data_IF_187984781922
#
_entry.id   IF_187984781922
#
_cell.length_a   1.000
_cell.length_b   1.000
_cell.length_c   1.000
_cell.angle_alpha   90.00
_cell.angle_beta   90.00
_cell.angle_gamma   90.00
#
_symmetry.space_group_name_H-M   'P 1'
#
loop_
_entity.id
_entity.type
_entity.pdbx_description
1 polymer ?
#
# COMPACT_ATOMS: atom_id res chain seq x y z
N UNK A 1 2.65 12.40 30.79
CA UNK A 1 2.91 11.94 31.80
C UNK A 1 4.07 11.04 31.94
N UNK A 2 4.96 11.07 33.15
CA UNK A 2 6.12 10.36 33.43
C UNK A 2 6.86 10.02 34.90
N UNK A 3 7.35 9.33 35.84
CA UNK A 3 7.58 9.02 37.13
C UNK A 3 6.72 9.52 38.00
N UNK A 4 5.06 8.99 37.56
CA UNK A 4 4.43 9.13 38.57
C UNK A 4 4.34 10.75 38.61
N UNK A 5 4.58 11.74 37.50
CA UNK A 5 4.11 13.18 37.50
C UNK A 5 3.52 13.52 36.20
N UNK A 6 2.25 14.47 36.13
CA UNK A 6 1.33 14.73 35.02
C UNK A 6 2.39 16.14 34.64
N UNK A 7 3.06 16.64 33.05
CA UNK A 7 3.32 17.85 32.86
C UNK A 7 2.23 18.49 31.82
N UNK A 8 2.64 19.51 31.79
CA UNK A 8 1.89 20.63 31.07
C UNK A 8 2.54 21.69 30.59
N UNK A 9 2.02 22.17 29.48
CA UNK A 9 3.47 23.43 28.55
C UNK A 9 1.98 23.68 27.30
N UNK A 10 2.19 24.76 27.50
CA UNK A 10 0.79 25.20 26.56
C UNK A 10 1.83 26.42 25.19
N UNK A 11 1.40 26.08 24.12
CA UNK A 11 1.68 26.94 23.11
C UNK A 11 0.81 27.95 22.09
N UNK A 12 1.53 28.64 21.80
CA UNK A 12 0.44 30.21 21.06
C UNK A 12 1.09 30.60 20.09
N UNK A 13 0.68 30.28 18.83
CA UNK A 13 1.69 30.63 17.46
C UNK A 13 3.23 30.18 17.88
N UNK A 14 3.10 28.83 17.70
CA UNK A 14 4.83 27.94 18.24
C UNK A 14 5.41 28.83 19.33
N UNK A 15 5.33 29.87 19.87
CA UNK A 15 5.55 30.78 21.18
C UNK A 15 5.27 29.87 22.52
N UNK A 16 6.42 29.74 23.08
CA UNK A 16 5.79 29.03 24.68
C UNK A 16 5.05 29.88 26.15
N UNK A 17 3.91 29.43 25.91
CA UNK A 17 3.15 30.68 26.88
C UNK A 17 3.93 30.95 28.43
N UNK A 18 4.16 29.82 28.62
CA UNK A 18 4.88 29.43 30.19
C UNK A 18 6.08 28.17 30.17
N UNK A 19 6.64 28.73 31.01
CA UNK A 19 7.92 27.04 31.18
C UNK A 19 7.00 25.75 31.57
N UNK A 20 8.03 24.74 31.30
CA UNK A 20 6.56 23.16 31.88
C UNK A 20 6.76 23.23 33.38
N UNK A 21 5.38 22.71 33.29
CA UNK A 21 5.00 23.14 34.82
C UNK A 21 4.60 21.39 35.38
N UNK A 22 4.99 21.64 36.13
CA UNK A 22 4.20 20.04 36.82
C UNK A 22 2.70 20.19 37.65
N UNK A 23 2.25 19.29 37.14
CA UNK A 23 0.40 19.62 37.60
C UNK A 23 0.24 18.78 39.19
N UNK A 24 1.02 17.43 38.81
CA UNK A 24 1.22 17.05 40.46
C UNK A 24 1.47 15.07 39.98
N UNK A 25 0.94 14.34 40.46
CA UNK A 25 0.94 13.63 40.84
C UNK A 25 0.14 12.68 39.57
N UNK A 26 0.11 11.79 39.01
CA UNK A 26 -0.09 10.97 37.65
C UNK A 26 -0.55 9.87 38.16
N UNK A 27 -1.94 9.72 37.55
CA UNK A 27 -2.52 8.26 37.88
C UNK A 27 -2.29 7.20 36.19
N UNK A 28 -1.57 8.16 35.45
CA UNK A 28 -1.08 7.51 34.21
C UNK A 28 0.05 6.83 34.83
N UNK A 29 0.86 5.57 34.40
CA UNK A 29 1.95 5.39 34.16
C UNK A 29 3.42 6.25 33.68
N UNK A 30 2.68 6.18 32.06
CA UNK A 30 3.83 6.78 31.09
C UNK A 30 2.69 7.61 29.94
N UNK A 31 2.88 8.33 29.57
CA UNK A 31 2.30 8.89 27.72
C UNK A 31 2.02 10.66 27.82
N UNK A 32 1.43 10.91 26.62
CA UNK A 32 1.58 12.12 26.18
C UNK A 32 0.32 12.62 25.41
N UNK A 33 -0.22 13.39 25.83
CA UNK A 33 -1.65 13.74 25.40
C UNK A 33 -0.81 15.31 24.40
N UNK A 34 -1.32 15.64 22.90
CA UNK A 34 -1.09 16.82 22.42
C UNK A 34 -2.52 17.30 21.90
N UNK A 35 -3.02 17.93 22.36
CA UNK A 35 -4.34 18.99 21.72
C UNK A 35 -3.61 20.11 21.15
N UNK A 36 -4.31 21.08 19.96
CA UNK A 36 -3.98 21.73 19.19
C UNK A 36 -5.29 22.14 18.58
N UNK A 37 -5.59 23.31 18.07
CA UNK A 37 -6.52 24.07 17.45
C UNK A 37 -5.76 25.11 15.84
N UNK A 38 -5.68 23.91 14.70
CA UNK A 38 -5.06 24.85 13.69
C UNK A 38 -5.50 25.76 13.56
N UNK A 39 -5.04 27.10 12.95
CA UNK A 39 -4.76 28.76 12.67
C UNK A 39 -5.48 28.92 11.85
N UNK A 40 -6.35 29.17 11.56
CA UNK A 40 -7.75 30.43 10.42
C UNK A 40 -6.85 31.04 9.92
N UNK A 41 -5.52 31.95 10.02
CA UNK A 41 -4.51 32.61 9.46
C UNK A 41 -3.68 31.68 8.36
N UNK A 42 -3.95 30.46 8.55
CA UNK A 42 -2.61 29.50 7.61
C UNK A 42 -3.73 28.93 6.68
N UNK A 43 -4.55 27.68 7.48
CA UNK A 43 -5.24 27.34 6.41
C UNK A 43 -6.58 27.57 6.57
N UNK A 44 -7.27 27.81 5.48
CA UNK A 44 -8.67 28.63 4.96
C UNK A 44 -10.10 27.55 5.46
N UNK A 45 -9.47 26.30 5.74
CA UNK A 45 -10.55 25.81 6.67
C UNK A 45 -10.10 24.92 7.49
N UNK A 46 -10.22 24.92 8.29
CA UNK A 46 -10.14 24.35 10.02
C UNK A 46 -10.71 23.11 10.40
N UNK A 47 -11.95 22.85 10.17
CA UNK A 47 -12.74 21.84 10.52
C UNK A 47 -11.74 20.17 9.93
N UNK A 48 -11.87 19.13 10.99
CA UNK A 48 -11.40 18.15 10.73
C UNK A 48 -12.45 16.87 9.46
N UNK A 49 -11.89 16.35 9.03
CA UNK A 49 -12.88 15.69 8.28
C UNK A 49 -12.54 13.93 8.79
N UNK A 50 -13.68 13.51 9.17
CA UNK A 50 -14.01 12.42 10.40
C UNK A 50 -13.34 11.14 9.06
N UNK A 51 -13.62 11.14 8.16
CA UNK A 51 -13.68 10.08 7.07
C UNK A 51 -11.84 9.42 6.56
N UNK A 52 -11.21 11.06 6.49
CA UNK A 52 -9.99 10.87 6.31
C UNK A 52 -9.36 10.23 7.47
N UNK A 53 -9.67 10.96 8.75
CA UNK A 53 -9.04 10.52 9.63
C UNK A 53 -9.25 8.97 9.96
N UNK A 54 -10.47 8.69 10.24
CA UNK A 54 -10.66 7.45 10.31
C UNK A 54 -9.99 6.36 9.21
N UNK A 55 -9.67 6.58 8.07
CA UNK A 55 -9.21 6.04 6.81
C UNK A 55 -7.68 5.67 7.30
N UNK A 56 -6.91 6.35 8.09
CA UNK A 56 -5.55 7.26 8.22
C UNK A 56 -5.32 6.62 9.68
N UNK A 57 -6.20 5.87 10.44
CA UNK A 57 -6.07 5.51 11.44
C UNK A 57 -6.03 4.12 11.43
N UNK A 58 -7.16 3.87 10.64
CA UNK A 58 -7.02 2.04 10.27
C UNK A 58 -6.44 1.74 9.96
N UNK A 59 -5.76 2.37 8.69
CA UNK A 59 -4.24 1.99 8.05
C UNK A 59 -3.15 1.99 8.51
N UNK A 60 -2.88 2.46 9.84
CA UNK A 60 -1.84 2.67 10.80
C UNK A 60 -2.10 1.29 11.98
N UNK A 61 -3.46 1.36 12.16
CA UNK A 61 -3.80 0.19 12.82
C UNK A 61 -3.94 -1.52 12.39
N UNK A 62 -3.70 -1.39 11.22
CA UNK A 62 -2.79 -2.79 10.40
C UNK A 62 -1.55 -3.02 10.60
N UNK A 63 -0.91 -1.65 9.89
CA UNK A 63 0.80 -1.65 9.77
C UNK A 63 0.82 -2.06 11.56
N UNK A 64 0.28 -1.68 12.64
CA UNK A 64 1.38 -2.01 13.64
C UNK A 64 0.08 -3.08 14.45
N UNK A 65 0.59 -3.90 13.96
CA UNK A 65 -0.23 -5.37 15.08
C UNK A 65 -0.23 -5.76 16.34
N UNK A 66 -1.85 -5.03 16.73
CA UNK A 66 -1.80 -5.55 18.65
C UNK A 66 -1.97 -3.85 18.61
N UNK A 67 -1.49 -2.76 18.24
CA UNK A 67 -2.39 -1.20 18.58
C UNK A 67 -3.72 -1.11 18.53
N UNK A 68 -3.65 -0.68 19.74
CA UNK A 68 -5.25 -0.23 19.83
C UNK A 68 -5.42 1.36 19.19
N UNK A 69 -6.05 2.00 18.29
CA UNK A 69 -6.63 3.30 17.83
C UNK A 69 -7.81 3.62 18.44
N UNK A 70 -7.94 4.76 19.33
CA UNK A 70 -9.87 4.91 19.50
C UNK A 70 -9.87 6.42 19.00
N UNK A 71 -10.83 6.58 17.65
CA UNK A 71 -10.93 7.90 17.37
C UNK A 71 -12.46 7.97 18.12
N UNK A 72 -12.48 9.37 18.32
CA UNK A 72 -13.68 10.06 18.71
C UNK A 72 -14.27 11.32 18.23
N UNK A 73 -15.38 11.25 17.82
CA UNK A 73 -15.72 12.71 17.76
C UNK A 73 -17.08 13.39 18.39
N UNK A 74 -16.74 14.43 18.84
CA UNK A 74 -17.50 15.10 20.09
C UNK A 74 -18.09 16.39 19.45
N UNK A 75 -18.42 16.78 18.54
CA UNK A 75 -18.75 17.57 17.85
C UNK A 75 -20.25 17.95 17.69
N UNK A 76 -20.70 16.70 17.55
CA UNK A 76 -22.34 16.80 17.97
C UNK A 76 -22.81 16.09 19.56
N UNK A 77 -24.08 16.31 20.28
CA UNK A 77 -24.47 15.85 21.30
C UNK A 77 -24.14 13.74 20.98
N UNK A 78 -24.39 13.18 20.22
CA UNK A 78 -23.98 11.54 20.13
C UNK A 78 -22.44 11.69 20.21
N UNK A 79 -21.63 11.02 20.38
CA UNK A 79 -19.83 10.91 20.38
C UNK A 79 -20.15 9.69 19.49
N UNK A 80 -19.16 10.25 18.08
CA UNK A 80 -19.20 9.08 17.14
C UNK A 80 -17.93 8.60 17.59
N UNK A 81 -17.40 7.09 17.69
CA UNK A 81 -16.32 6.51 18.30
C UNK A 81 -16.36 5.49 17.30
N UNK A 82 -15.03 5.29 17.01
CA UNK A 82 -14.21 3.97 16.26
C UNK A 82 -13.06 3.44 17.21
N UNK A 83 -12.79 1.88 17.23
CA UNK A 83 -11.88 1.34 17.81
C UNK A 83 -11.15 0.71 16.43
N UNK A 84 -10.36 1.20 16.46
CA UNK A 84 -9.02 0.03 15.70
C UNK A 84 -8.25 -0.87 16.43
N UNK A 85 -8.53 -2.10 16.39
CA UNK A 85 -7.69 -3.47 16.91
C UNK A 85 -7.30 -4.03 15.71
N UNK A 86 -6.22 -4.30 15.53
CA UNK A 86 -5.93 -5.41 14.28
C UNK A 86 -4.95 -6.59 14.97
N UNK A 87 -5.59 -7.76 15.15
CA UNK A 87 -4.37 -9.05 14.60
C UNK A 87 -4.33 -9.57 13.71
N UNK A 88 -3.10 -9.61 13.16
CA UNK A 88 -2.59 -10.05 11.52
C UNK A 88 -2.35 -9.28 10.67
N UNK A 89 -2.25 -7.95 11.22
CA UNK A 89 -1.31 -7.16 10.32
C UNK A 89 -1.69 -6.59 8.69
N UNK A 90 -0.73 -7.23 7.77
CA UNK A 90 -0.87 -7.06 6.41
C UNK A 90 -1.73 -7.80 5.92
N UNK A 91 -1.77 -9.02 6.83
CA UNK A 91 -2.37 -10.15 5.60
C UNK A 91 -4.23 -9.58 5.70
N UNK A 92 -4.74 -9.03 7.33
CA UNK A 92 -6.34 -8.61 7.65
C UNK A 92 -6.10 -7.12 7.01
N UNK A 93 -5.21 -6.20 5.99
CA UNK A 93 -4.91 -5.66 5.57
C UNK A 93 -5.83 -5.36 4.16
N UNK A 94 -4.78 -6.31 3.60
CA UNK A 94 -5.24 -6.82 1.97
C UNK A 94 -6.56 -7.66 2.49
N UNK A 95 -7.03 -8.62 3.14
CA UNK A 95 -8.49 -9.02 3.26
C UNK A 95 -9.84 -7.93 3.49
N UNK A 96 -9.07 -6.87 4.46
CA UNK A 96 -10.26 -5.74 4.51
C UNK A 96 -10.18 -5.06 2.88
N UNK A 97 -9.40 -4.98 2.33
CA UNK A 97 -9.16 -3.86 1.43
C UNK A 97 -9.60 -4.31 -0.02
N UNK A 98 -9.64 -5.76 0.05
CA UNK A 98 -10.99 -6.94 -0.99
C UNK A 98 -11.98 -7.47 -0.84
N UNK A 99 -12.43 -7.01 0.84
CA UNK A 99 -13.94 -7.34 1.21
C UNK A 99 -14.71 -7.21 0.49
N UNK A 100 -14.74 -6.78 -0.54
CA UNK A 100 -15.65 -6.24 -1.65
C UNK A 100 -15.90 -7.27 -3.04
N UNK A 101 -14.45 -7.50 -2.97
CA UNK A 101 -14.07 -8.44 -4.49
C UNK A 101 -14.36 -9.81 -4.13
N UNK A 102 -14.22 -10.89 -5.15
CA UNK A 102 -13.93 -12.34 -4.88
C UNK A 102 -12.27 -12.66 -5.05
N UNK A 103 -11.79 -13.12 -4.08
CA UNK A 103 -10.41 -13.22 -3.81
C UNK A 103 -10.23 -14.67 -4.72
N UNK A 104 -9.09 -14.65 -5.47
CA UNK A 104 -8.64 -15.83 -6.15
C UNK A 104 -7.78 -17.00 -5.46
N UNK A 105 -7.13 -16.43 -4.44
CA UNK A 105 -6.29 -16.90 -3.49
C UNK A 105 -6.88 -16.53 -2.00
N UNK A 106 -6.67 -17.77 -1.23
CA UNK A 106 -6.80 -17.41 0.44
C UNK A 106 -5.85 -18.53 1.44
N UNK A 107 -5.39 -17.97 2.41
CA UNK A 107 -5.25 -17.18 2.37
C UNK A 107 -4.15 -15.61 1.69
N UNK A 108 -3.68 -14.15 2.07
CA UNK A 108 -3.05 -13.87 0.53
C UNK A 108 -1.53 -14.18 1.11
N UNK A 109 -0.97 -13.76 -0.43
CA UNK A 109 0.44 -14.44 0.27
C UNK A 109 0.81 -13.24 1.19
N UNK A 110 1.84 -13.40 2.32
CA UNK A 110 2.74 -12.93 2.64
C UNK A 110 4.16 -13.19 3.01
N UNK A 111 5.11 -11.70 3.29
CA UNK A 111 6.39 -11.99 2.79
C UNK A 111 6.89 -11.37 3.35
N UNK A 112 7.99 -11.72 4.96
CA UNK A 112 8.88 -10.97 5.49
C UNK A 112 10.24 -10.97 5.84
N UNK A 113 11.28 -10.27 5.10
CA UNK A 113 12.54 -10.51 5.13
C UNK A 113 13.39 -8.74 5.84
N UNK A 114 14.17 -9.30 6.78
CA UNK A 114 15.08 -8.35 7.23
C UNK A 114 16.92 -8.71 6.97
N UNK A 115 16.86 -7.54 5.99
CA UNK A 115 18.44 -7.76 5.98
C UNK A 115 19.26 -7.07 7.02
N UNK A 116 19.92 -7.83 7.24
CA UNK A 116 21.03 -7.58 8.63
C UNK A 116 21.99 -6.73 8.16
N UNK A 117 22.23 -6.39 7.15
CA UNK A 117 23.53 -5.71 6.61
C UNK A 117 23.67 -4.24 6.85
N UNK A 118 21.93 -3.98 6.29
CA UNK A 118 21.88 -2.49 6.17
C UNK A 118 20.63 -2.53 6.79
N UNK A 119 20.10 -2.85 7.85
CA UNK A 119 18.83 -2.92 8.67
C UNK A 119 17.13 -2.76 7.82
N UNK A 120 17.83 -2.99 6.70
CA UNK A 120 15.91 -2.66 5.95
C UNK A 120 14.69 -4.12 6.23
N UNK A 121 14.08 -3.86 6.85
CA UNK A 121 12.67 -4.62 7.11
C UNK A 121 11.76 -4.37 5.74
N UNK A 122 11.42 -5.45 5.15
CA UNK A 122 10.57 -5.66 4.28
C UNK A 122 9.42 -6.87 4.25
N UNK A 123 8.40 -6.51 4.62
CA UNK A 123 7.27 -6.78 4.80
C UNK A 123 6.16 -6.43 3.59
N UNK A 124 5.21 -7.66 3.01
CA UNK A 124 4.36 -7.40 2.23
C UNK A 124 3.45 -8.28 2.36
N UNK A 125 2.12 -8.42 1.74
CA UNK A 125 1.03 -8.73 1.73
C UNK A 125 0.22 -9.05 0.44
N UNK A 126 -0.44 -9.78 -0.27
CA UNK A 126 -0.75 -10.04 -1.38
C UNK A 126 -1.87 -10.89 -2.14
N UNK A 127 -2.72 -10.50 -2.64
CA UNK A 127 -3.93 -11.49 -3.52
C UNK A 127 -4.23 -10.86 -4.55
N UNK A 128 -4.67 -11.96 -5.43
CA UNK A 128 -5.34 -11.73 -6.74
C UNK A 128 -6.75 -11.52 -6.21
N UNK A 129 -7.75 -10.88 -7.35
CA UNK A 129 -9.01 -10.67 -7.06
C UNK A 129 -9.82 -10.99 -8.57
N UNK A 130 -11.13 -11.00 -8.89
CA UNK A 130 -11.81 -10.90 -9.48
C UNK A 130 -11.73 -9.77 -10.41
N UNK A 131 -11.44 -8.33 -9.96
CA UNK A 131 -11.51 -6.91 -10.74
C UNK A 131 -10.13 -6.86 -11.61
N UNK A 132 -10.46 -5.55 -12.17
CA UNK A 132 -9.12 -5.24 -13.01
C UNK A 132 -8.53 -4.62 -12.94
N UNK A 133 -8.64 -3.98 -11.49
CA UNK A 133 -7.65 -2.36 -11.58
C UNK A 133 -6.74 -3.14 -10.20
N UNK A 134 -5.28 -2.62 -10.25
CA UNK A 134 -4.13 -3.04 -9.18
C UNK A 134 -4.64 -1.88 -8.16
N UNK A 135 -4.82 -2.74 -6.92
CA UNK A 135 -4.46 -1.84 -5.70
C UNK A 135 -3.41 -1.64 -5.19
N UNK A 136 -2.61 -0.71 -5.26
CA UNK A 136 -0.86 -1.03 -4.27
C UNK A 136 -0.95 0.09 -3.35
N UNK A 137 -0.57 -0.61 -2.10
CA UNK A 137 -0.40 0.62 -1.12
C UNK A 137 1.17 0.92 -0.18
N UNK A 138 2.07 1.62 -0.36
CA UNK A 138 3.60 1.62 -0.04
C UNK A 138 3.53 2.24 1.01
N UNK A 139 4.64 1.93 1.97
CA UNK A 139 4.59 2.33 3.03
C UNK A 139 6.33 2.25 3.53
N UNK A 140 6.75 3.64 4.06
CA UNK A 140 8.08 3.69 4.46
C UNK A 140 7.95 3.73 6.14
N UNK A 141 8.35 3.57 6.90
CA UNK A 141 8.19 3.79 8.24
C UNK A 141 6.99 3.91 8.89
N UNK A 142 5.40 3.55 8.65
CA UNK A 142 4.16 3.93 8.36
C UNK A 142 3.80 5.07 7.84
N UNK A 143 4.19 5.29 6.83
CA UNK A 143 4.07 6.52 5.99
C UNK A 143 3.98 6.35 4.72
N UNK A 144 2.46 6.85 4.29
CA UNK A 144 2.16 6.30 3.20
C UNK A 144 2.99 6.87 1.59
N UNK A 145 3.37 6.32 0.59
CA UNK A 145 3.67 6.52 -0.35
C UNK A 145 2.85 6.63 -1.30
N UNK A 146 2.14 7.92 -1.54
CA UNK A 146 1.13 7.78 -2.85
C UNK A 146 1.49 7.41 -4.59
N UNK A 147 3.00 8.03 -4.55
CA UNK A 147 3.17 8.03 -5.65
C UNK A 147 4.87 6.90 -5.65
N UNK A 148 4.45 5.91 -4.71
CA UNK A 148 5.45 4.79 -4.90
C UNK A 148 6.85 5.25 -4.39
N UNK A 149 7.73 4.62 -5.31
CA UNK A 149 9.06 4.90 -5.13
C UNK A 149 10.22 3.58 -5.13
N UNK A 150 11.31 3.90 -4.74
CA UNK A 150 12.45 2.96 -4.76
C UNK A 150 12.05 1.07 -4.61
N UNK A 151 11.22 0.76 -3.39
CA UNK A 151 10.42 0.11 -2.75
C UNK A 151 9.40 -0.32 -3.56
N UNK A 152 8.35 0.41 -4.51
CA UNK A 152 7.47 0.18 -5.12
C UNK A 152 8.08 -0.24 -6.71
N UNK A 153 8.96 -0.12 -7.16
CA UNK A 153 9.95 -0.38 -8.48
C UNK A 153 10.78 -1.87 -8.31
N UNK A 154 11.05 -2.58 -7.09
CA UNK A 154 11.74 -3.18 -6.51
C UNK A 154 10.82 -4.10 -6.56
N UNK A 155 9.56 -4.22 -5.90
CA UNK A 155 8.60 -5.26 -5.70
C UNK A 155 7.68 -5.26 -7.22
N UNK A 156 7.48 -4.45 -8.51
CA UNK A 156 6.98 -5.10 -9.75
C UNK A 156 7.85 -5.55 -10.71
N UNK A 157 9.30 -5.38 -10.76
CA UNK A 157 10.30 -6.03 -10.99
C UNK A 157 9.98 -6.97 -10.67
N UNK A 158 10.25 -7.58 -9.17
CA UNK A 158 10.23 -8.80 -8.84
C UNK A 158 9.42 -9.75 -9.14
N UNK A 159 7.59 -9.17 -9.18
CA UNK A 159 7.05 -9.39 -9.07
C UNK A 159 6.56 -9.92 -11.08
N UNK A 160 7.30 -9.02 -11.76
CA UNK A 160 7.35 -9.50 -13.01
C UNK A 160 7.83 -10.96 -13.42
N UNK A 161 9.06 -10.70 -13.01
CA UNK A 161 10.20 -11.79 -13.41
C UNK A 161 9.49 -12.76 -12.27
N UNK A 162 9.09 -12.85 -11.37
CA UNK A 162 8.51 -14.07 -11.13
C UNK A 162 7.23 -14.92 -11.31
N UNK A 163 6.22 -14.08 -12.05
CA UNK A 163 5.02 -14.50 -12.31
C UNK A 163 5.24 -14.49 -14.17
N UNK A 164 6.18 -14.21 -14.28
CA UNK A 164 6.54 -14.16 -16.00
C UNK A 164 7.14 -15.39 -16.42
N UNK A 165 8.17 -15.81 -15.47
CA UNK A 165 9.18 -17.06 -15.65
C UNK A 165 7.98 -18.72 -15.17
N UNK A 166 7.60 -18.07 -13.92
CA UNK A 166 6.31 -19.20 -13.79
C UNK A 166 5.11 -19.47 -15.13
N UNK A 167 5.18 -18.40 -15.26
CA UNK A 167 3.80 -18.84 -16.99
C UNK A 167 4.59 -18.85 -17.88
N UNK A 168 5.91 -18.78 -17.92
CA UNK A 168 6.84 -19.70 -19.60
C UNK A 168 6.68 -20.99 -19.09
N UNK A 169 6.95 -21.58 -18.01
CA UNK A 169 6.78 -23.30 -17.65
C UNK A 169 5.63 -23.98 -17.50
N UNK A 170 4.70 -23.17 -17.96
CA UNK A 170 3.29 -23.72 -17.94
C UNK A 170 2.71 -22.99 -19.26
N UNK A 171 2.95 -22.42 -20.03
CA UNK A 171 2.37 -21.58 -21.33
C UNK A 171 3.53 -21.08 -22.48
N UNK A 172 4.27 -21.73 -22.57
CA UNK A 172 5.74 -21.11 -23.09
C UNK A 172 5.51 -20.28 -24.43
N UNK A 173 4.37 -20.37 -25.45
CA UNK A 173 3.67 -19.45 -26.01
C UNK A 173 2.94 -18.23 -26.15
N UNK A 174 2.32 -18.49 -24.42
CA UNK A 174 1.01 -16.84 -24.60
C UNK A 174 2.05 -16.29 -23.40
N UNK A 175 3.00 -17.19 -22.86
CA UNK A 175 3.59 -16.28 -21.98
C UNK A 175 4.57 -15.30 -22.86
N UNK A 176 4.98 -15.37 -23.77
CA UNK A 176 6.03 -14.19 -24.14
C UNK A 176 5.33 -13.11 -24.75
N UNK A 177 3.93 -13.33 -24.40
CA UNK A 177 3.38 -11.91 -24.74
C UNK A 177 2.90 -10.90 -23.42
N UNK A 178 3.01 -11.36 -22.48
CA UNK A 178 2.91 -10.91 -20.99
C UNK A 178 3.61 -9.47 -20.84
N UNK A 179 3.05 -8.60 -19.93
CA UNK A 179 3.80 -7.43 -19.95
C UNK A 179 3.00 -7.32 -18.02
N UNK A 180 4.14 -6.17 -17.49
CA UNK A 180 3.59 -6.60 -16.04
C UNK A 180 2.04 -6.23 -15.73
N UNK A 181 1.77 -5.21 -16.66
CA UNK A 181 0.20 -4.58 -16.65
C UNK A 181 -0.67 -5.98 -16.20
N UNK A 182 -0.72 -6.95 -17.03
CA UNK A 182 -1.59 -8.42 -17.20
C UNK A 182 -1.09 -8.85 -15.54
N UNK A 183 -0.15 -8.97 -15.50
CA UNK A 183 0.25 -9.66 -13.85
C UNK A 183 0.03 -8.94 -12.16
N UNK A 184 -0.66 -7.59 -12.82
CA UNK A 184 -1.04 -6.98 -11.76
C UNK A 184 -2.72 -6.67 -12.09
N UNK A 185 -3.29 -7.15 -13.09
CA UNK A 185 -4.42 -6.71 -13.08
C UNK A 185 -5.34 -7.60 -12.12
N UNK A 186 -5.99 -6.61 -11.31
CA UNK A 186 -6.61 -7.58 -10.32
C UNK A 186 -5.77 -7.72 -8.96
N UNK A 187 -4.52 -7.33 -8.96
CA UNK A 187 -3.82 -7.96 -7.89
C UNK A 187 -4.10 -6.83 -6.58
N UNK A 188 -4.03 -6.81 -5.65
CA UNK A 188 -4.36 -6.09 -4.27
C UNK A 188 -3.36 -6.19 -3.58
N UNK A 189 -2.23 -5.09 -2.96
CA UNK A 189 -0.71 -5.61 -2.21
C UNK A 189 -0.71 -4.11 -1.38
N UNK A 190 -0.02 -4.55 -0.46
CA UNK A 190 0.50 -4.16 0.89
C UNK A 190 1.84 -4.11 1.08
N UNK A 191 2.43 -2.75 0.50
CA UNK A 191 4.18 -2.93 0.66
C UNK A 191 4.85 -2.07 1.94
N UNK A 192 5.09 -2.90 3.16
CA UNK A 192 5.64 -1.83 4.34
C UNK A 192 7.02 -1.81 4.02
N UNK A 193 8.04 -1.02 4.02
CA UNK A 193 9.37 -1.30 4.43
C UNK A 193 9.55 -0.28 5.59
N UNK A 194 10.63 -0.88 6.30
CA UNK A 194 11.40 -0.34 7.51
C UNK A 194 12.63 -0.21 7.34
N UNK A 195 13.33 1.55 7.10
CA UNK A 195 14.33 1.69 6.83
C UNK A 195 15.44 2.46 7.51
N UNK A 196 16.61 2.73 7.91
CA UNK A 196 17.29 2.97 9.18
C UNK A 196 16.90 5.31 9.00
N UNK A 197 17.57 5.39 7.35
CA UNK A 197 17.70 6.59 6.94
C UNK A 197 16.81 6.81 5.52
N UNK A 198 15.63 7.00 5.59
CA UNK A 198 14.46 7.28 4.13
C UNK A 198 14.93 8.34 3.83
N UNK A 199 15.29 7.70 1.94
CA UNK A 199 15.17 9.32 1.35
C UNK A 199 13.97 9.92 1.08
N UNK A 200 13.09 10.83 0.99
CA UNK A 200 11.81 11.46 0.56
C UNK A 200 12.45 12.62 -0.69
N UNK A 201 11.10 12.34 -2.04
CA UNK A 201 11.81 13.24 -2.43
C UNK A 201 10.75 14.75 -2.36
N UNK A 202 10.29 14.64 -1.50
CA UNK A 202 9.65 16.00 -0.86
C UNK A 202 9.55 15.54 0.38
N UNK A 203 9.24 16.86 1.56
CA UNK A 203 8.11 16.55 2.78
C UNK A 203 6.98 16.49 3.19
N UNK A 204 5.88 15.85 1.87
CA UNK A 204 4.97 15.44 1.85
C UNK A 204 5.43 14.03 1.97
N UNK A 205 6.41 13.70 1.35
CA UNK A 205 7.35 11.93 1.30
C UNK A 205 5.63 11.21 0.85
N UNK A 206 5.49 11.65 -0.59
CA UNK A 206 4.64 10.95 -1.48
C UNK A 206 5.79 9.95 -2.03
N UNK A 207 7.27 10.02 -1.99
CA UNK A 207 7.96 8.92 -3.07
C UNK A 207 9.29 9.12 -2.43
N UNK A 208 9.43 7.69 -2.28
CA UNK A 208 10.74 7.02 -1.72
C UNK A 208 12.00 6.80 -2.79
N UNK A 209 13.01 7.77 -2.49
CA UNK A 209 13.80 8.08 -2.96
C UNK A 209 15.71 6.98 -3.02
N UNK A 210 15.24 6.61 -1.79
CA UNK A 210 16.25 5.64 -1.29
C UNK A 210 16.64 4.35 -2.47
N UNK A 211 17.64 4.42 -3.05
CA UNK A 211 17.86 3.61 -4.25
C UNK A 211 18.34 2.01 -3.70
N UNK A 212 19.01 2.52 -2.30
CA UNK A 212 19.11 1.02 -1.81
C UNK A 212 17.93 0.37 -1.43
N UNK A 213 16.97 0.91 -1.36
CA UNK A 213 15.47 0.03 -0.94
C UNK A 213 15.31 -0.82 -1.82
N UNK A 214 15.50 -0.73 -3.17
CA UNK A 214 15.03 -1.17 -4.48
C UNK A 214 15.96 -2.88 -4.51
N UNK A 215 16.83 -2.83 -4.33
CA UNK A 215 17.68 -4.44 -5.20
C UNK A 215 16.86 -5.23 -3.29
N UNK A 216 17.10 -4.46 -2.20
CA UNK A 216 16.23 -5.53 -0.71
C UNK A 216 14.96 -5.97 -1.46
N UNK A 217 14.29 -5.00 -1.48
CA UNK A 217 12.69 -5.45 -2.04
C UNK A 217 12.80 -5.90 -3.35
N UNK A 218 13.46 -5.84 -4.06
CA UNK A 218 13.31 -6.90 -5.49
C UNK A 218 13.87 -8.50 -5.15
N UNK A 219 14.73 -8.26 -4.31
CA UNK A 219 15.64 -9.89 -3.92
C UNK A 219 14.11 -10.54 -2.87
N UNK A 220 13.55 -9.58 -1.91
CA UNK A 220 12.94 -10.45 -0.82
C UNK A 220 11.52 -11.10 -1.45
N UNK A 221 11.02 -9.95 -2.52
CA UNK A 221 9.83 -10.27 -3.05
C UNK A 221 9.81 -11.42 -3.99
N UNK A 222 11.40 -11.74 -5.02
CA UNK A 222 11.64 -12.54 -5.99
C UNK A 222 11.68 -14.23 -5.04
N UNK A 223 12.36 -14.38 -4.18
CA UNK A 223 12.79 -14.97 -2.84
C UNK A 223 10.88 -15.88 -2.81
N UNK A 224 10.73 -15.03 -1.67
CA UNK A 224 9.05 -15.34 -0.73
C UNK A 224 8.15 -15.86 -2.20
N UNK A 225 7.88 -14.78 -3.23
CA UNK A 225 7.13 -15.52 -4.23
C UNK A 225 7.39 -16.62 -4.82
N UNK A 226 8.57 -16.65 -5.33
CA UNK A 226 9.28 -17.29 -6.29
C UNK A 226 8.98 -18.89 -5.44
N UNK A 227 9.24 -18.70 -3.98
CA UNK A 227 8.84 -20.07 -3.52
C UNK A 227 7.39 -20.72 -2.76
N UNK A 228 6.49 -19.58 -3.11
CA UNK A 228 5.04 -19.96 -2.99
C UNK A 228 4.98 -20.46 -3.82
N UNK A 229 4.95 -19.90 -5.30
CA UNK A 229 4.67 -20.53 -6.21
C UNK A 229 5.03 -21.69 -6.69
N UNK A 230 6.05 -22.31 -6.33
CA UNK A 230 6.34 -23.64 -6.09
C UNK A 230 5.59 -24.47 -5.26
N UNK A 231 5.21 -23.87 -4.09
CA UNK A 231 4.70 -24.46 -3.22
C UNK A 231 3.14 -24.79 -2.84
N UNK A 232 2.47 -23.84 -3.92
CA UNK A 232 1.34 -23.67 -3.77
C UNK A 232 0.78 -23.60 -5.56
N UNK A 233 1.29 -24.89 -6.05
CA UNK A 233 1.12 -24.95 -7.23
C UNK A 233 -0.64 -24.89 -8.27
N UNK A 234 -1.63 -25.20 -7.35
CA UNK A 234 -2.75 -25.05 -7.58
C UNK A 234 -3.17 -23.92 -7.63
N UNK A 235 -3.06 -22.98 -6.66
CA UNK A 235 -3.49 -21.31 -6.33
C UNK A 235 -2.57 -20.70 -7.63
N UNK A 236 -1.59 -21.23 -7.89
CA UNK A 236 -0.16 -20.51 -9.06
C UNK A 236 -0.60 -20.91 -9.97
N UNK A 237 -1.89 -21.93 -10.20
CA UNK A 237 -1.77 -22.08 -11.87
C UNK A 237 -3.44 -21.21 -11.88
N UNK A 238 -4.05 -21.05 -11.09
CA UNK A 238 -5.23 -20.57 -11.04
C UNK A 238 -5.08 -18.50 -11.31
N UNK A 239 -4.05 -17.95 -10.53
CA UNK A 239 -3.21 -16.72 -10.90
C UNK A 239 -2.71 -16.83 -12.17
N UNK A 240 -2.00 -17.64 -12.27
CA UNK A 240 -1.52 -17.76 -13.85
C UNK A 240 -2.64 -17.93 -15.02
N UNK A 241 -3.65 -18.05 -15.03
CA UNK A 241 -4.65 -18.39 -15.88
C UNK A 241 -5.35 -17.24 -15.76
N UNK A 242 -5.49 -15.92 -14.71
CA UNK A 242 -6.06 -15.03 -15.06
C UNK A 242 -5.07 -13.86 -16.08
N UNK A 243 -3.78 -14.08 -15.35
CA UNK A 243 -3.10 -13.26 -15.91
C UNK A 243 -2.71 -13.67 -17.34
N UNK A 244 -3.10 -14.93 -17.77
CA UNK A 244 -3.01 -15.48 -19.40
C UNK A 244 -4.29 -14.72 -20.12
N UNK A 245 -5.38 -14.62 -19.55
CA UNK A 245 -6.50 -13.88 -19.90
C UNK A 245 -6.38 -12.48 -19.68
N UNK A 246 -6.25 -11.88 -19.06
CA UNK A 246 -5.95 -10.25 -18.73
C UNK A 246 -4.82 -9.85 -20.30
N UNK A 247 -4.06 -10.80 -20.42
CA UNK A 247 -2.56 -10.31 -21.54
C UNK A 247 -3.78 -11.09 -22.92
N UNK A 248 -4.61 -11.95 -23.24
CA UNK A 248 -5.67 -12.34 -24.07
C UNK A 248 -6.55 -11.04 -24.70
N UNK A 249 -7.02 -10.55 -23.47
CA UNK A 249 -7.94 -9.47 -23.80
C UNK A 249 -7.55 -8.35 -23.89
N UNK A 250 -6.25 -7.87 -23.46
CA UNK A 250 -5.21 -6.71 -23.73
C UNK A 250 -4.97 -6.64 -25.62
N UNK A 251 -4.65 -8.21 -25.99
CA UNK A 251 -4.16 -7.99 -27.11
C UNK A 251 -5.15 -8.31 -28.43
N UNK A 252 -6.75 -9.07 -28.05
CA UNK A 252 -7.79 -8.47 -28.56
C UNK A 252 -8.62 -7.12 -28.83
N UNK A 253 -8.31 -6.32 -27.55
CA UNK A 253 -8.30 -5.25 -27.75
C UNK A 253 -7.40 -4.08 -28.54
N UNK A 254 -6.30 -4.64 -28.46
CA UNK A 254 -5.33 -3.90 -29.28
C UNK A 254 -5.46 -4.21 -31.12
N UNK A 255 -5.99 -5.36 -31.79
CA UNK A 255 -6.28 -5.72 -32.46
C UNK A 255 -7.16 -5.32 -32.88
N UNK A 256 -8.34 -5.17 -32.20
CA UNK A 256 -9.77 -4.28 -32.77
C UNK A 256 -9.66 -2.90 -32.77
N UNK A 257 -8.76 -2.36 -32.23
CA UNK A 257 -8.35 -1.05 -32.32
C UNK A 257 -7.64 -0.47 -33.82
N UNK A 258 -6.28 -1.42 -33.99
CA UNK A 258 -5.63 -1.54 -35.36
C UNK A 258 -6.67 -1.51 -36.41
N UNK A 259 -7.99 -2.79 -36.87
CA UNK A 259 -8.67 -2.98 -37.21
C UNK A 259 -9.31 -1.73 -38.00
N UNK A 260 -10.05 -1.09 -37.14
CA UNK A 260 -10.95 0.20 -37.01
C UNK A 260 -10.14 1.24 -37.40
N UNK A 261 -8.94 1.81 -37.33
CA UNK A 261 -7.96 3.00 -37.86
C UNK A 261 -7.33 2.27 -39.07
N UNK A 262 -7.18 0.97 -39.74
CA UNK A 262 -6.63 0.88 -41.00
C UNK A 262 -8.02 0.61 -41.74
N UNK A 263 -9.19 0.60 -41.22
CA UNK A 263 -10.37 0.80 -41.71
C UNK A 263 -11.06 2.23 -42.39
N UNK A 264 -10.49 2.79 -41.62
CA UNK A 264 -10.74 4.70 -41.64
C UNK A 264 -9.84 5.43 -43.01
N UNK A 265 -8.44 4.54 -43.21
CA UNK A 265 -7.67 4.97 -44.33
C UNK A 265 -7.98 4.35 -45.67
N UNK A 266 -8.72 3.29 -45.85
CA UNK A 266 -8.63 2.72 -47.28
C UNK A 266 -9.55 2.76 -47.86
N UNK A 267 -11.08 3.89 -46.78
CA UNK A 267 -12.76 4.31 -47.42
C UNK A 267 -11.85 5.80 -48.12
N UNK A 268 -10.61 6.11 -48.56
CA UNK A 268 -10.29 7.40 -49.19
C UNK A 268 -9.63 6.90 -50.57
N UNK A 269 -9.46 5.83 -51.08
CA UNK A 269 -8.67 5.28 -52.33
C UNK A 269 -9.30 4.39 -52.93
N UNK A 270 -10.70 4.59 -53.39
CA UNK A 270 -11.47 3.58 -54.61
C UNK A 270 -12.92 4.46 -54.77
N UNK A 271 -12.40 5.65 -55.69
CA UNK A 271 -13.63 5.58 -56.92
C UNK A 271 -12.95 5.23 -58.10
N UNK A 272 -13.95 4.08 -58.78
CA UNK A 272 -13.24 3.85 -59.65
C UNK A 272 -14.20 4.35 -61.08
N UNK A 273 -14.07 5.25 -61.94
CA UNK A 273 -15.19 6.69 -62.38
C UNK A 273 -14.26 7.77 -63.05
#
# INVERSE_FOLDING_TARGET
WRNGQEHFIRFTHGERVAPLETLGASSEETGTEVTFKPSGETFPRTEFDFAILERRLRELAFLNSGLEIILRDARTATVREEIFHYEGGLEAFVNWLDRSRTSLISPPVTGSLENPENGIKVEFALSWNDSFHETMLCFTNNIPQRDGGAHLAGFRQALTRVVGKYAESLAKKDAQSLQGEDMREGLTAVLSVKVPDPKFSSQTKDKLVSSEVQPVVHAAVADIIGHWFETHPKEAKTVISKVLDAASAREAARKARELTRRKGILDVSSLPG
#
